data_IF_468360444893
#
_entry.id   IF_468360444893
#
_cell.length_a   1.000
_cell.length_b   1.000
_cell.length_c   1.000
_cell.angle_alpha   90.00
_cell.angle_beta   90.00
_cell.angle_gamma   90.00
#
_symmetry.space_group_name_H-M   'P 1'
#
loop_
_entity.id
_entity.type
_entity.pdbx_description
1 polymer ?
#
# COMPACT_ATOMS: atom_id res chain seq x y z
N UNK A 1 -24.46 -2.56 -9.81
CA UNK A 1 -24.20 -2.39 -8.65
C UNK A 1 -23.99 -3.28 -8.09
N UNK A 2 -22.47 -3.29 -7.36
CA UNK A 2 -21.60 -4.60 -6.25
C UNK A 2 -22.69 -4.22 -4.91
N UNK A 3 -23.26 -4.36 -4.06
CA UNK A 3 -23.53 -4.33 -2.96
C UNK A 3 -22.76 -4.74 -1.83
N UNK A 4 -21.97 -5.84 -2.13
CA UNK A 4 -21.08 -6.55 -1.11
C UNK A 4 -20.00 -5.67 -0.82
N UNK A 5 -19.26 -5.04 -1.92
CA UNK A 5 -18.12 -3.98 -2.23
C UNK A 5 -18.37 -3.00 -1.48
N UNK A 6 -19.67 -2.66 -1.56
CA UNK A 6 -20.15 -0.93 -1.38
C UNK A 6 -20.42 -0.90 0.65
N UNK A 7 -20.76 -2.21 0.82
CA UNK A 7 -20.98 -2.67 2.15
C UNK A 7 -19.93 -2.67 3.30
N UNK A 8 -18.89 -3.29 2.15
CA UNK A 8 -17.65 -3.53 2.73
C UNK A 8 -16.81 -2.21 3.03
N UNK A 9 -17.04 -1.66 1.94
CA UNK A 9 -15.66 -0.26 2.16
C UNK A 9 -16.32 0.87 2.91
N UNK A 10 -17.95 0.36 3.69
CA UNK A 10 -18.53 1.97 4.30
C UNK A 10 -18.20 1.06 6.05
N UNK A 11 -18.01 -0.15 6.02
CA UNK A 11 -18.00 -0.64 7.52
C UNK A 11 -16.39 -0.49 7.59
N UNK A 12 -15.52 -0.37 6.57
CA UNK A 12 -14.27 -0.51 6.75
C UNK A 12 -13.66 0.68 6.70
N UNK A 13 -14.54 1.60 6.04
CA UNK A 13 -14.07 3.42 6.31
C UNK A 13 -14.86 3.75 8.00
N UNK A 14 -15.65 3.04 8.66
CA UNK A 14 -16.26 3.58 9.42
C UNK A 14 -15.10 3.12 11.34
N UNK A 15 -14.40 1.83 10.43
CA UNK A 15 -14.08 0.90 11.73
C UNK A 15 -12.91 0.67 10.77
N UNK A 16 -11.83 1.15 10.32
CA UNK A 16 -10.57 1.47 9.76
C UNK A 16 -9.63 0.36 10.59
N UNK A 17 -9.21 0.73 12.00
CA UNK A 17 -8.54 -0.11 13.04
C UNK A 17 -8.68 -1.49 13.05
N UNK A 18 -10.24 -1.85 13.54
CA UNK A 18 -10.66 -3.11 13.73
C UNK A 18 -10.34 -4.02 12.44
N UNK A 19 -10.21 -3.62 11.28
CA UNK A 19 -9.60 -5.01 10.33
C UNK A 19 -8.34 -4.89 9.92
N UNK A 20 -7.88 -5.64 9.47
CA UNK A 20 -6.07 -6.43 9.13
C UNK A 20 -6.39 -7.08 8.03
N UNK A 21 -4.94 -7.67 7.98
CA UNK A 21 -5.01 -8.47 6.98
C UNK A 21 -5.44 -10.36 7.12
N UNK A 22 -5.66 -10.56 8.26
CA UNK A 22 -6.17 -11.62 8.75
C UNK A 22 -7.77 -12.04 9.10
N UNK A 23 -7.86 -12.61 8.18
CA UNK A 23 -9.42 -13.19 7.78
C UNK A 23 -10.40 -13.81 9.06
N UNK A 24 -10.12 -13.96 9.66
CA UNK A 24 -10.38 -14.64 11.06
C UNK A 24 -11.10 -13.35 11.94
N UNK A 25 -9.65 -12.66 12.04
CA UNK A 25 -9.98 -11.46 13.08
C UNK A 25 -11.07 -10.70 12.39
N UNK A 26 -11.09 -10.12 10.93
CA UNK A 26 -12.07 -9.21 9.91
C UNK A 26 -13.48 -10.32 10.58
N UNK A 27 -13.50 -11.37 10.35
CA UNK A 27 -15.10 -12.36 10.81
C UNK A 27 -15.42 -11.89 12.14
N UNK A 28 -14.76 -11.23 13.16
CA UNK A 28 -14.55 -11.25 14.49
C UNK A 28 -15.53 -9.80 14.35
N UNK A 29 -14.65 -9.14 13.64
CA UNK A 29 -15.10 -7.64 13.79
C UNK A 29 -16.19 -7.46 12.81
N UNK A 30 -16.12 -8.31 12.00
CA UNK A 30 -17.86 -8.07 11.16
C UNK A 30 -19.28 -8.14 12.47
N UNK A 31 -18.63 -9.53 13.34
CA UNK A 31 -19.60 -9.73 14.26
C UNK A 31 -19.85 -8.70 15.18
N UNK A 32 -18.89 -8.14 15.83
CA UNK A 32 -18.90 -6.75 16.55
C UNK A 32 -19.95 -5.88 16.20
N UNK A 33 -20.16 -5.34 14.75
CA UNK A 33 -19.98 -3.77 14.58
C UNK A 33 -21.25 -4.49 13.75
N UNK A 34 -21.42 -5.78 12.94
CA UNK A 34 -22.93 -5.50 12.38
C UNK A 34 -23.48 -6.86 12.69
N UNK A 35 -25.27 -6.68 13.02
CA UNK A 35 -25.30 -7.89 13.14
C UNK A 35 -26.13 -8.84 11.71
N UNK A 36 -24.85 -9.52 11.55
CA UNK A 36 -25.49 -9.97 9.59
C UNK A 36 -25.83 -11.72 10.58
N UNK A 37 -26.92 -11.87 9.79
CA UNK A 37 -27.44 -13.45 9.63
C UNK A 37 -27.39 -14.25 8.79
N UNK A 38 -26.43 -14.09 7.86
CA UNK A 38 -26.40 -14.68 6.48
C UNK A 38 -24.64 -15.23 6.83
N UNK A 39 -24.29 -16.14 7.10
CA UNK A 39 -22.86 -17.13 6.98
C UNK A 39 -22.02 -16.92 5.88
N UNK A 40 -22.78 -16.93 4.78
CA UNK A 40 -22.43 -16.79 3.42
C UNK A 40 -22.19 -15.61 3.43
N UNK A 41 -22.77 -14.23 3.24
CA UNK A 41 -22.64 -12.71 3.76
C UNK A 41 -21.63 -12.71 4.16
N UNK A 42 -21.40 -12.74 5.48
CA UNK A 42 -20.53 -12.50 6.24
C UNK A 42 -18.81 -12.84 5.77
N UNK A 43 -18.62 -14.37 5.19
CA UNK A 43 -17.55 -14.60 4.63
C UNK A 43 -17.68 -13.95 3.71
N UNK A 44 -18.08 -13.63 2.47
CA UNK A 44 -17.87 -12.62 1.36
C UNK A 44 -17.42 -11.10 1.28
N UNK A 45 -17.83 -10.44 2.92
CA UNK A 45 -17.68 -8.95 3.65
C UNK A 45 -16.67 -9.42 3.89
N UNK A 46 -16.40 -10.17 4.31
CA UNK A 46 -14.52 -10.33 5.42
C UNK A 46 -13.73 -10.98 4.55
N UNK A 47 -14.22 -11.50 3.16
CA UNK A 47 -13.19 -11.76 2.28
C UNK A 47 -12.89 -10.74 1.28
N UNK A 48 -13.66 -9.71 0.98
CA UNK A 48 -13.85 -8.34 0.54
C UNK A 48 -12.44 -7.10 1.24
N UNK A 49 -12.77 -7.40 2.48
CA UNK A 49 -12.41 -6.36 3.31
C UNK A 49 -10.46 -7.19 3.29
N UNK A 50 -10.22 -8.23 3.39
CA UNK A 50 -9.37 -8.74 3.76
C UNK A 50 -8.70 -8.50 2.28
N UNK A 51 -9.27 -8.88 0.82
CA UNK A 51 -8.23 -8.99 -0.14
C UNK A 51 -8.13 -7.57 -0.42
N UNK A 52 -9.16 -5.94 0.04
CA UNK A 52 -8.84 -4.56 -0.15
C UNK A 52 -7.61 -4.46 0.62
N UNK A 53 -7.48 -4.99 1.77
CA UNK A 53 -6.44 -4.31 2.82
C UNK A 53 -4.85 -4.72 2.53
N UNK A 54 -5.23 -6.13 1.32
CA UNK A 54 -3.76 -6.86 1.34
C UNK A 54 -3.39 -6.02 0.15
N UNK A 55 -4.46 -5.70 -1.09
CA UNK A 55 -3.84 -4.54 -2.24
C UNK A 55 -3.68 -3.51 -1.78
N UNK A 56 -4.37 -2.58 -0.75
CA UNK A 56 -3.53 -1.74 -0.32
C UNK A 56 -1.90 -1.84 0.30
N UNK A 57 -1.99 -2.65 1.08
CA UNK A 57 -0.33 -2.71 1.33
C UNK A 57 0.52 -3.22 0.30
N UNK A 58 0.43 -4.07 -0.88
CA UNK A 58 1.02 -4.45 -1.79
C UNK A 58 1.49 -2.90 -2.64
N UNK A 59 0.59 -2.04 -2.55
CA UNK A 59 0.71 -0.92 -3.07
C UNK A 59 1.14 0.04 -2.93
N UNK A 60 0.92 0.17 -1.54
CA UNK A 60 1.79 1.11 -0.41
C UNK A 60 3.48 0.51 -0.26
N UNK A 61 4.24 -1.10 -0.49
CA UNK A 61 5.58 -1.87 -0.51
C UNK A 61 5.41 -1.44 -2.15
N UNK A 62 4.95 -1.71 -3.18
CA UNK A 62 5.65 -0.50 -4.40
C UNK A 62 5.79 0.43 -4.44
N UNK A 63 4.80 1.45 -4.24
CA UNK A 63 4.95 2.69 -4.27
C UNK A 63 6.37 3.55 -3.37
N UNK A 64 6.84 2.77 -2.18
CA UNK A 64 7.52 2.56 -1.77
C UNK A 64 8.93 2.42 -2.10
N UNK A 65 9.06 1.44 -2.71
CA UNK A 65 10.33 0.51 -3.16
C UNK A 65 10.33 1.47 -4.74
N UNK A 66 9.34 2.16 -5.39
CA UNK A 66 9.66 2.78 -6.33
C UNK A 66 10.29 4.13 -6.31
N UNK A 67 9.53 4.84 -4.75
CA UNK A 67 10.20 5.91 -4.12
C UNK A 67 11.55 5.75 -3.39
N UNK A 68 12.17 4.48 -3.20
CA UNK A 68 13.28 4.35 -2.93
C UNK A 68 14.39 4.25 -4.42
N UNK A 69 13.70 3.40 -5.03
CA UNK A 69 14.90 3.51 -6.49
C UNK A 69 14.86 4.39 -6.93
N UNK A 70 14.41 5.47 -6.82
CA UNK A 70 13.81 6.96 -7.60
C UNK A 70 15.04 7.95 -7.09
N UNK A 71 15.05 7.77 -5.11
CA UNK A 71 16.04 8.43 -4.92
C UNK A 71 17.40 8.36 -4.76
N UNK A 72 17.46 6.64 -4.71
CA UNK A 72 19.17 6.12 -5.08
C UNK A 72 19.20 6.44 -6.82
N UNK A 73 18.64 6.32 -7.64
CA UNK A 73 18.96 7.00 -8.97
C UNK A 73 19.07 8.29 -9.08
N UNK A 74 18.67 9.24 -8.23
CA UNK A 74 18.81 10.30 -8.41
C UNK A 74 20.05 10.75 -6.98
N UNK A 75 20.01 10.06 -6.15
CA UNK A 75 21.46 10.01 -5.56
C UNK A 75 22.87 9.56 -6.81
N UNK A 76 22.75 8.70 -7.45
CA UNK A 76 24.27 8.60 -7.80
C UNK A 76 23.79 9.21 -9.40
N UNK A 77 22.92 9.62 -9.50
CA UNK A 77 23.23 10.66 -10.56
C UNK A 77 24.18 12.23 -10.33
N UNK A 78 23.73 12.88 -8.93
CA UNK A 78 24.54 13.74 -8.32
C UNK A 78 25.85 13.53 -7.54
N UNK A 79 26.28 12.38 -7.47
CA UNK A 79 27.57 11.89 -7.60
C UNK A 79 28.69 12.48 -8.99
N UNK A 80 27.88 11.86 -10.17
CA UNK A 80 28.50 12.07 -11.62
C UNK A 80 28.77 13.05 -11.54
N UNK A 81 27.83 13.92 -11.45
CA UNK A 81 28.22 15.86 -12.34
C UNK A 81 28.96 16.56 -11.24
N UNK A 82 30.06 15.72 -10.31
CA UNK A 82 30.87 16.91 -9.11
C UNK A 82 32.36 16.24 -9.97
N UNK A 83 32.35 15.40 -10.90
CA UNK A 83 33.95 15.47 -11.49
C UNK A 83 34.31 15.82 -12.75
N UNK A 84 33.45 15.94 -13.63
CA UNK A 84 33.55 16.50 -14.83
C UNK A 84 33.94 17.67 -15.23
N UNK A 85 34.73 18.83 -14.28
CA UNK A 85 34.75 20.26 -14.95
C UNK A 85 36.50 20.08 -13.96
N UNK A 86 37.52 19.29 -14.50
CA UNK A 86 38.52 20.14 -15.22
C UNK A 86 38.79 19.14 -16.22
N UNK A 87 39.19 19.52 -17.92
CA UNK A 87 40.32 18.52 -18.35
C UNK A 87 40.72 19.86 -19.05
N UNK A 88 42.20 19.62 -19.84
CA UNK A 88 43.16 19.87 -19.21
C UNK A 88 44.02 21.31 -19.80
N UNK A 89 45.46 21.90 -19.62
CA UNK A 89 46.60 22.00 -20.64
C UNK A 89 46.92 22.86 -20.22
N UNK A 90 48.31 23.63 -20.02
CA UNK A 90 49.46 24.46 -20.45
C UNK A 90 49.86 25.18 -19.20
N UNK A 91 50.92 25.11 -19.11
CA UNK A 91 52.11 26.61 -19.32
C UNK A 91 53.11 26.14 -18.65
N UNK A 92 54.13 25.70 -19.44
CA UNK A 92 55.51 26.43 -19.46
C UNK A 92 56.41 27.04 -18.40
N UNK A 93 57.64 26.62 -17.91
CA UNK A 93 58.53 26.95 -18.12
C UNK A 93 59.54 25.81 -17.56
#
# INVERSE_FOLDING_TARGET
>A
MNRIKMLSMKVLQDHKEKFGVDFAKNKQALNDICKINSKSLKNKLAGYITKFIKNEFKAKIEKAKRIANTKEVILEEKQLNTVSDTLPVQASL
#
